data_IF_548415512802
#
_entry.id   IF_548415512802
#
_cell.length_a   1.000
_cell.length_b   1.000
_cell.length_c   1.000
_cell.angle_alpha   90.00
_cell.angle_beta   90.00
_cell.angle_gamma   90.00
#
_symmetry.space_group_name_H-M   'P 1'
#
loop_
_entity.id
_entity.type
_entity.pdbx_description
1 polymer ?
#
# COMPACT_ATOMS: atom_id res chain seq x y z
N UNK A 1 44.75 29.70 -36.41
CA UNK A 1 44.23 28.93 -35.00
C UNK A 1 43.36 29.42 -34.46
N UNK A 2 43.39 28.11 -33.93
CA UNK A 2 41.82 27.34 -33.94
C UNK A 2 40.90 27.61 -33.03
N UNK A 3 39.85 27.70 -33.23
CA UNK A 3 38.83 27.12 -31.91
C UNK A 3 37.71 26.84 -32.71
N UNK A 4 37.04 25.26 -32.91
CA UNK A 4 36.32 24.31 -33.25
C UNK A 4 35.58 24.43 -31.44
N UNK A 5 34.61 24.58 -31.65
CA UNK A 5 33.01 24.57 -30.55
C UNK A 5 32.35 23.81 -31.04
N UNK A 6 33.01 22.03 -30.04
CA UNK A 6 32.10 21.18 -30.09
C UNK A 6 31.11 21.23 -29.05
N UNK A 7 29.67 21.76 -29.26
CA UNK A 7 28.81 21.40 -28.48
C UNK A 7 28.49 20.03 -28.11
N UNK A 8 28.83 19.47 -26.85
CA UNK A 8 28.14 17.92 -26.76
C UNK A 8 26.91 18.40 -26.31
N UNK A 9 25.45 17.80 -27.05
CA UNK A 9 25.02 17.68 -26.68
C UNK A 9 24.29 16.75 -25.11
N UNK A 10 24.24 16.68 -24.21
CA UNK A 10 23.93 15.84 -23.54
C UNK A 10 22.51 15.35 -23.29
N UNK A 11 21.86 14.74 -24.29
CA UNK A 11 20.47 14.75 -24.35
C UNK A 11 20.58 13.41 -22.27
N UNK A 12 19.88 14.63 -21.32
CA UNK A 12 19.22 13.80 -20.58
C UNK A 12 18.33 13.00 -21.06
N UNK A 13 18.12 11.75 -21.36
CA UNK A 13 17.00 10.42 -21.58
C UNK A 13 16.28 10.58 -20.29
N UNK A 14 15.23 10.96 -19.90
CA UNK A 14 14.25 11.01 -19.39
C UNK A 14 13.80 9.67 -19.46
N UNK A 15 14.30 8.36 -18.86
CA UNK A 15 13.79 7.43 -18.79
C UNK A 15 11.70 7.15 -18.17
N UNK A 16 10.92 7.16 -19.64
CA UNK A 16 9.92 7.29 -18.98
C UNK A 16 9.25 5.91 -18.84
N UNK A 17 8.57 5.59 -17.37
CA UNK A 17 8.39 4.01 -17.13
C UNK A 17 7.42 3.75 -18.57
N UNK A 18 7.76 2.99 -19.12
CA UNK A 18 6.28 1.96 -19.92
C UNK A 18 5.94 1.48 -19.05
N UNK A 19 4.96 1.87 -18.47
CA UNK A 19 3.55 1.08 -17.56
C UNK A 19 3.23 0.02 -17.85
N UNK A 20 3.40 -1.03 -17.74
CA UNK A 20 1.74 -2.12 -17.88
C UNK A 20 1.29 -1.32 -16.79
N UNK A 21 0.45 -1.38 -17.31
CA UNK A 21 -0.86 -0.68 -16.33
C UNK A 21 -0.93 -1.32 -14.89
N UNK A 22 -0.62 0.21 -13.89
CA UNK A 22 -0.35 -0.43 -12.92
C UNK A 22 -1.20 -0.96 -11.92
N UNK A 23 -1.25 -2.14 -11.66
CA UNK A 23 -2.63 -3.01 -11.32
C UNK A 23 -3.06 -2.94 -9.75
N UNK A 24 -3.85 -1.94 -9.41
CA UNK A 24 -4.60 -1.91 -7.90
C UNK A 24 -6.05 -2.73 -7.34
N UNK A 25 -6.20 -3.61 -8.63
CA UNK A 25 -7.47 -3.90 -8.52
C UNK A 25 -7.46 -5.58 -7.35
N UNK A 26 -6.23 -5.53 -7.11
CA UNK A 26 -6.14 -6.51 -6.14
C UNK A 26 -4.80 -5.99 -4.31
N UNK A 27 -4.91 -4.27 -4.44
CA UNK A 27 -4.72 -3.49 -3.52
C UNK A 27 -5.36 -3.78 -2.36
N UNK A 28 -4.92 -4.70 -1.30
CA UNK A 28 -6.21 -4.42 -0.40
C UNK A 28 -5.42 -3.89 0.93
N UNK A 29 -5.98 -3.11 2.21
CA UNK A 29 -5.95 -3.35 3.56
C UNK A 29 -7.57 -3.24 3.86
N UNK A 30 -7.35 -3.83 5.73
CA UNK A 30 -8.78 -3.25 6.41
C UNK A 30 -9.48 -2.66 5.96
N UNK A 31 -10.54 -2.75 5.04
CA UNK A 31 -11.49 -1.84 4.73
C UNK A 31 -12.48 -1.13 5.96
N UNK A 32 -12.39 -1.58 6.99
CA UNK A 32 -13.04 -0.49 8.37
C UNK A 32 -12.48 -0.96 9.71
N UNK A 33 -13.89 -0.49 10.54
CA UNK A 33 -13.83 -0.55 11.82
C UNK A 33 -15.14 -1.54 12.31
N UNK A 34 -15.48 -2.01 11.56
CA UNK A 34 -16.51 -3.05 11.66
C UNK A 34 -15.85 -4.44 12.29
N UNK A 35 -16.24 -4.97 13.97
CA UNK A 35 -16.27 -5.94 14.37
C UNK A 35 -16.49 -7.40 13.67
N UNK A 36 -17.58 -7.01 12.39
CA UNK A 36 -17.97 -8.28 11.75
C UNK A 36 -16.84 -8.48 10.74
N UNK A 37 -16.19 -7.29 10.05
CA UNK A 37 -14.98 -7.28 9.31
C UNK A 37 -13.47 -7.83 10.13
N UNK A 38 -12.99 -7.98 11.17
CA UNK A 38 -12.15 -8.75 11.47
C UNK A 38 -11.85 -9.64 10.60
N UNK A 39 -10.58 -9.32 9.38
CA UNK A 39 -10.30 -10.30 8.45
C UNK A 39 -9.03 -11.30 8.67
N UNK A 40 -8.32 -11.79 8.27
CA UNK A 40 -7.68 -12.62 8.29
C UNK A 40 -7.22 -12.58 6.50
N UNK A 41 -5.50 -12.56 6.02
CA UNK A 41 -5.34 -12.62 4.90
C UNK A 41 -5.43 -14.10 4.48
N UNK A 42 -6.30 -14.07 3.25
CA UNK A 42 -6.56 -15.50 2.79
C UNK A 42 -5.20 -16.18 2.75
N UNK A 43 -6.35 -17.92 3.33
CA UNK A 43 -5.28 -18.77 3.57
C UNK A 43 -4.30 -18.86 4.92
N UNK A 44 -4.43 -17.76 5.82
CA UNK A 44 -3.50 -17.90 7.02
C UNK A 44 -4.56 -17.29 8.23
N UNK A 45 -3.83 -17.31 9.01
CA UNK A 45 -4.22 -16.83 10.41
C UNK A 45 -3.60 -15.87 10.72
N UNK A 46 -3.78 -14.42 9.51
CA UNK A 46 -2.66 -13.76 10.12
C UNK A 46 -3.95 -12.28 10.26
N UNK A 47 -4.32 -11.50 11.17
CA UNK A 47 -5.26 -10.80 11.31
C UNK A 47 -4.75 -9.35 10.12
N UNK A 48 -5.26 -9.06 10.04
CA UNK A 48 -5.17 -7.24 8.96
C UNK A 48 -5.36 -6.67 10.35
N UNK A 49 -5.09 -5.72 10.17
CA UNK A 49 -5.10 -4.15 11.00
C UNK A 49 -5.98 -3.31 11.25
N UNK A 50 -7.40 -3.84 12.29
CA UNK A 50 -8.45 -3.20 11.93
C UNK A 50 -8.41 -1.46 11.89
N UNK A 51 -8.94 -0.28 11.94
CA UNK A 51 -9.48 0.50 11.52
C UNK A 51 -9.63 1.25 12.85
N UNK A 52 -9.47 1.87 13.64
CA UNK A 52 -9.55 2.92 14.73
C UNK A 52 -9.91 1.74 15.97
N UNK A 53 -9.93 0.54 16.29
CA UNK A 53 -10.45 -0.40 16.40
C UNK A 53 -9.34 -1.16 17.38
N UNK A 54 -8.29 -1.50 17.18
CA UNK A 54 -7.53 -1.74 17.26
C UNK A 54 -6.84 -0.91 18.60
N UNK A 55 -6.29 -1.65 20.04
CA UNK A 55 -5.80 -0.54 20.72
C UNK A 55 -4.32 -1.13 21.13
N UNK A 56 -3.00 -0.33 21.04
CA UNK A 56 -1.58 -1.34 21.22
C UNK A 56 -1.03 -0.04 22.00
N UNK A 57 -0.77 -1.16 22.95
CA UNK A 57 0.36 -0.32 24.12
C UNK A 57 1.70 0.19 23.34
N UNK A 58 1.96 1.06 23.96
CA UNK A 58 3.11 2.03 23.66
C UNK A 58 4.42 1.67 23.46
N UNK A 59 4.56 0.53 23.97
CA UNK A 59 6.27 -0.03 24.01
C UNK A 59 6.27 -0.87 22.75
N UNK A 60 4.64 -1.52 22.38
CA UNK A 60 4.57 -2.39 20.98
C UNK A 60 4.74 -1.93 19.87
N UNK A 61 5.66 -2.39 18.85
CA UNK A 61 5.40 -2.04 17.73
C UNK A 61 3.60 -2.11 16.83
N UNK A 62 3.64 -1.22 15.99
CA UNK A 62 2.43 -1.33 15.31
C UNK A 62 2.69 -2.57 13.70
N UNK A 63 2.08 -3.51 13.46
CA UNK A 63 2.03 -4.72 12.05
C UNK A 63 0.95 -4.04 11.73
N UNK A 64 0.87 -3.86 10.26
CA UNK A 64 0.18 -4.06 9.55
C UNK A 64 0.89 -5.02 8.16
N UNK A 65 0.08 -5.55 7.69
CA UNK A 65 -0.39 -6.61 6.37
C UNK A 65 -1.24 -5.84 5.34
N UNK A 66 -0.63 -6.15 3.88
CA UNK A 66 -1.31 -5.32 2.64
C UNK A 66 -1.42 -6.68 2.20
N UNK A 67 -2.25 -6.40 1.23
CA UNK A 67 -2.14 -7.97 -0.02
C UNK A 67 -2.13 -6.59 -1.21
N UNK A 68 -1.50 -7.37 -2.29
CA UNK A 68 -1.63 -6.92 -3.67
C UNK A 68 -1.81 -7.69 -4.77
N UNK A 69 -1.91 -7.34 -6.48
CA UNK A 69 -1.86 -7.79 -7.71
C UNK A 69 -0.34 -8.57 -6.91
N UNK A 70 -0.10 -9.51 -7.64
CA UNK A 70 1.45 -10.24 -7.41
C UNK A 70 1.67 -9.32 -9.46
N UNK A 71 2.80 -8.68 -9.14
CA UNK A 71 3.64 -8.03 -10.24
C UNK A 71 2.69 -6.67 -10.04
N UNK A 72 2.31 -5.90 -9.39
CA UNK A 72 1.44 -5.20 -9.43
C UNK A 72 2.25 -3.55 -10.37
N UNK A 73 3.94 -3.32 -10.34
CA UNK A 73 4.23 -2.78 -10.95
C UNK A 73 4.23 -2.91 -12.34
N UNK A 74 4.81 -4.19 -12.65
CA UNK A 74 5.39 -4.72 -14.22
C UNK A 74 6.90 -4.90 -13.65
N UNK A 75 7.19 -4.06 -14.92
CA UNK A 75 8.82 -4.45 -14.87
C UNK A 75 9.54 -3.39 -14.35
N UNK A 76 9.15 -2.48 -13.36
CA UNK A 76 9.77 -1.93 -12.48
C UNK A 76 9.42 -2.47 -11.06
N UNK A 77 10.60 -1.93 -9.53
CA UNK A 77 10.68 -2.55 -8.51
C UNK A 77 9.33 -2.15 -7.97
N UNK A 78 8.99 -2.94 -7.38
CA UNK A 78 7.53 -3.08 -6.28
C UNK A 78 7.85 -2.60 -5.28
N UNK A 79 7.12 -1.20 -4.53
CA UNK A 79 7.36 -0.91 -3.16
C UNK A 79 6.48 -0.97 -2.38
N UNK A 80 5.91 -1.05 -1.37
CA UNK A 80 4.83 -0.62 -0.42
C UNK A 80 5.78 0.27 0.60
N UNK A 81 4.89 1.71 0.74
CA UNK A 81 5.31 2.12 2.06
C UNK A 81 4.15 2.62 3.06
N UNK A 82 4.07 2.91 4.13
CA UNK A 82 2.96 3.40 5.03
C UNK A 82 3.94 4.60 5.06
N UNK A 83 2.44 5.91 5.23
CA UNK A 83 3.09 7.16 6.09
C UNK A 83 2.31 6.93 6.83
N UNK A 84 2.89 7.08 7.91
CA UNK A 84 2.66 7.28 9.53
C UNK A 84 2.95 8.65 10.05
N UNK A 85 1.49 8.95 10.92
CA UNK A 85 1.62 10.38 11.56
C UNK A 85 1.39 9.63 12.57
N UNK A 86 2.42 10.61 13.70
CA UNK A 86 2.55 9.87 14.93
C UNK A 86 1.80 11.32 16.19
N UNK A 87 1.24 12.02 14.87
CA UNK A 87 0.39 13.27 15.81
C UNK A 87 1.41 14.33 15.78
N UNK A 88 2.95 14.48 15.46
CA UNK A 88 3.89 15.58 15.32
C UNK A 88 3.93 15.55 14.18
N UNK A 89 4.86 14.57 13.53
CA UNK A 89 5.26 14.48 11.92
C UNK A 89 4.92 13.08 11.26
N UNK A 90 5.12 13.41 9.79
CA UNK A 90 5.14 12.17 8.50
C UNK A 90 6.65 11.30 8.90
N UNK A 91 5.90 9.83 9.20
CA UNK A 91 7.34 9.06 8.99
C UNK A 91 7.33 8.14 7.63
N UNK A 92 8.09 7.33 7.15
CA UNK A 92 7.83 6.42 5.79
C UNK A 92 8.66 5.34 6.49
N UNK A 93 7.76 4.33 6.09
CA UNK A 93 8.13 2.81 6.76
C UNK A 93 7.76 2.09 5.63
N UNK A 94 8.99 1.55 4.91
CA UNK A 94 8.65 0.68 3.68
C UNK A 94 8.07 -0.60 4.26
N UNK A 95 7.78 -1.61 3.43
CA UNK A 95 7.07 -2.64 3.73
C UNK A 95 7.73 -3.83 2.95
N UNK A 96 8.21 -5.36 3.61
CA UNK A 96 8.82 -5.93 3.45
C UNK A 96 7.78 -7.38 3.08
N UNK A 97 8.22 -7.48 1.61
CA UNK A 97 7.41 -8.67 0.59
C UNK A 97 7.87 -9.77 2.03
N UNK A 98 6.64 -10.50 2.44
CA UNK A 98 6.15 -11.86 2.95
C UNK A 98 6.20 -13.10 2.31
N UNK A 99 5.51 -13.37 1.65
CA UNK A 99 5.13 -14.51 0.77
C UNK A 99 3.75 -14.11 -0.21
N UNK A 100 3.73 -15.30 -0.99
CA UNK A 100 2.10 -15.20 -1.84
C UNK A 100 1.71 -15.80 -1.39
N UNK A 101 0.37 -15.63 -2.28
CA UNK A 101 -1.17 -15.88 -1.57
C UNK A 101 -1.66 -16.22 -2.76
N UNK A 102 -2.41 -17.57 -3.00
CA UNK A 102 -3.04 -17.82 -3.68
C UNK A 102 -4.45 -18.38 -3.31
N UNK A 103 -5.10 -17.23 -3.78
CA UNK A 103 -6.62 -17.57 -4.11
C UNK A 103 -7.43 -18.23 -5.04
N UNK A 104 -8.10 -18.50 -5.37
CA UNK A 104 -9.10 -19.15 -6.15
C UNK A 104 -10.57 -18.95 -6.08
N UNK A 105 -10.95 -19.02 -7.29
CA UNK A 105 -12.54 -18.83 -7.90
C UNK A 105 -13.18 -20.43 -7.32
N UNK A 106 -12.21 -21.33 -7.21
CA UNK A 106 -13.03 -22.84 -6.33
C UNK A 106 -12.09 -23.10 -5.83
N UNK A 107 -12.76 -23.78 -4.61
CA UNK A 107 -14.16 -23.59 -3.69
C UNK A 107 -14.21 -22.16 -3.35
N UNK A 108 -15.41 -22.00 -2.98
CA UNK A 108 -16.18 -20.87 -2.59
C UNK A 108 -15.50 -20.31 -1.37
N UNK A 109 -15.02 -20.68 -0.88
CA UNK A 109 -14.04 -20.77 0.52
C UNK A 109 -12.61 -20.78 0.56
N UNK A 110 -11.80 -20.62 -0.83
CA UNK A 110 -10.83 -20.35 -1.21
C UNK A 110 -10.98 -18.70 -1.91
N UNK A 111 -11.72 -18.22 -1.92
CA UNK A 111 -11.96 -17.26 -2.39
C UNK A 111 -12.04 -15.84 -1.24
N UNK A 112 -11.46 -14.46 -1.62
CA UNK A 112 -11.06 -13.32 -0.80
C UNK A 112 -12.48 -12.37 -1.03
N UNK A 113 -13.65 -12.33 -0.30
CA UNK A 113 -14.49 -11.50 -0.30
C UNK A 113 -15.48 -11.81 -1.70
N UNK A 114 -15.29 -12.81 -2.47
CA UNK A 114 -16.28 -13.59 -3.55
C UNK A 114 -15.50 -13.87 -4.60
N UNK A 115 -13.93 -13.18 -4.30
CA UNK A 115 -13.35 -12.95 -5.35
C UNK A 115 -11.77 -13.97 -5.32
N UNK A 116 -11.32 -14.77 -6.72
CA UNK A 116 -11.83 -13.44 -8.22
C UNK A 116 -12.87 -14.54 -8.50
N UNK A 117 -13.90 -14.07 -9.02
CA UNK A 117 -15.28 -14.72 -9.90
C UNK A 117 -14.56 -15.98 -11.09
N UNK A 118 -13.19 -15.79 -11.25
CA UNK A 118 -13.13 -16.99 -12.12
C UNK A 118 -11.43 -17.02 -12.05
N UNK A 119 -10.90 -18.24 -12.38
CA UNK A 119 -9.59 -18.89 -12.13
C UNK A 119 -8.83 -18.74 -11.04
N UNK A 120 -7.44 -18.53 -11.18
CA UNK A 120 -6.38 -18.41 -10.06
C UNK A 120 -5.75 -17.13 -9.98
N UNK A 121 -5.57 -16.86 -8.87
CA UNK A 121 -4.80 -15.27 -8.73
C UNK A 121 -3.77 -15.52 -7.55
N UNK A 122 -2.75 -15.01 -8.37
CA UNK A 122 -1.55 -15.27 -7.10
C UNK A 122 -1.43 -13.55 -6.58
N UNK A 123 -1.11 -13.54 -5.81
CA UNK A 123 -1.12 -12.41 -4.63
C UNK A 123 -0.27 -12.01 -3.57
N UNK A 124 0.97 -10.93 -3.61
CA UNK A 124 2.02 -10.47 -2.78
C UNK A 124 1.32 -10.22 -1.40
N UNK A 125 1.74 -11.07 -0.41
CA UNK A 125 1.42 -10.67 1.00
C UNK A 125 3.02 -9.46 1.51
N UNK A 126 2.70 -8.34 2.27
CA UNK A 126 3.30 -7.18 2.52
C UNK A 126 3.63 -7.56 3.99
N UNK A 127 4.34 -7.11 5.00
CA UNK A 127 4.45 -6.74 5.81
C UNK A 127 4.87 -5.60 6.27
N UNK A 128 4.37 -4.26 7.26
CA UNK A 128 5.01 -3.37 7.35
C UNK A 128 4.78 -3.30 9.13
N UNK A 129 6.06 -3.06 9.51
CA UNK A 129 6.51 -2.69 11.05
C UNK A 129 6.66 -1.56 11.34
N UNK A 130 5.72 -0.41 12.07
CA UNK A 130 5.52 0.68 12.86
C UNK A 130 6.57 0.71 13.70
N UNK A 131 7.97 0.70 13.73
CA UNK A 131 8.57 0.43 15.49
C UNK A 131 7.83 1.41 16.87
N UNK A 132 7.90 1.25 17.95
CA UNK A 132 7.08 1.72 19.27
C UNK A 132 7.43 3.23 19.44
N UNK A 133 9.24 3.26 19.03
CA UNK A 133 9.37 4.63 19.51
C UNK A 133 9.47 5.70 18.16
N UNK A 134 8.69 5.74 16.92
CA UNK A 134 7.52 6.50 16.16
C UNK A 134 6.33 6.76 16.61
N UNK A 135 5.76 5.96 17.59
CA UNK A 135 4.06 6.13 18.29
C UNK A 135 4.57 7.10 19.08
N UNK A 136 3.50 7.59 19.10
CA UNK A 136 2.95 8.22 20.77
C UNK A 136 1.42 7.89 21.12
N UNK A 137 0.98 7.84 22.40
CA UNK A 137 0.07 7.70 22.91
C UNK A 137 -1.26 8.20 22.34
N UNK A 138 -2.22 7.95 22.37
CA UNK A 138 -3.27 8.24 21.50
C UNK A 138 -3.70 8.18 20.20
N UNK A 139 -4.35 8.94 19.62
CA UNK A 139 -4.49 8.43 17.85
C UNK A 139 -3.57 8.81 17.36
N UNK A 140 -3.14 7.36 16.55
CA UNK A 140 -1.98 7.45 14.93
C UNK A 140 -2.57 7.68 14.06
N UNK A 141 -2.59 7.84 12.77
CA UNK A 141 -2.49 7.90 11.55
C UNK A 141 -1.94 7.27 10.60
N UNK A 142 -2.43 6.58 9.38
CA UNK A 142 -1.71 6.43 8.10
C UNK A 142 -2.18 6.51 6.78
N UNK A 143 -1.80 6.23 5.75
CA UNK A 143 -1.98 6.11 4.44
C UNK A 143 -0.88 4.79 3.87
N UNK A 144 -1.37 4.04 2.56
CA UNK A 144 -0.72 3.44 2.25
C UNK A 144 -0.16 3.77 1.02
N UNK A 145 1.29 3.11 0.56
CA UNK A 145 1.24 3.91 -0.80
C UNK A 145 1.78 3.18 -1.12
N UNK A 146 1.45 2.29 -2.32
CA UNK A 146 2.11 1.34 -3.84
C UNK A 146 3.04 2.28 -4.66
N UNK A 147 4.12 1.68 -4.59
CA UNK A 147 5.40 3.01 -5.84
C UNK A 147 5.83 1.74 -6.54
N UNK A 148 5.84 1.99 -7.67
CA UNK A 148 6.72 1.23 -9.21
C UNK A 148 7.77 2.03 -9.05
N UNK A 149 9.09 1.97 -8.79
CA UNK A 149 10.41 2.26 -8.59
C UNK A 149 10.97 1.84 -10.03
N UNK A 150 11.78 3.13 -10.89
CA UNK A 150 12.93 2.53 -11.30
C UNK A 150 14.24 3.55 -11.44
N UNK A 151 15.09 3.61 -11.81
CA UNK A 151 16.55 4.34 -11.68
C UNK A 151 16.21 5.44 -12.20
N UNK A 152 15.64 7.25 -11.42
CA UNK A 152 15.30 8.26 -12.08
C UNK A 152 13.37 8.32 -12.17
N UNK A 153 12.92 7.23 -12.18
CA UNK A 153 11.51 7.47 -11.96
C UNK A 153 10.90 6.66 -10.92
N UNK A 154 9.57 7.50 -10.92
CA UNK A 154 8.58 6.67 -10.21
C UNK A 154 7.46 7.33 -10.35
N UNK A 155 6.84 6.11 -10.39
CA UNK A 155 4.95 6.16 -9.97
C UNK A 155 4.39 5.43 -8.98
N UNK A 156 3.48 6.51 -7.98
CA UNK A 156 2.69 5.79 -6.84
C UNK A 156 1.63 6.19 -7.24
N UNK A 157 0.80 4.79 -6.16
CA UNK A 157 -0.72 5.25 -5.73
C UNK A 157 -1.10 4.99 -4.22
N UNK A 158 -2.15 5.35 -3.84
CA UNK A 158 -2.56 5.99 -2.68
C UNK A 158 -3.40 5.23 -2.43
N UNK A 159 -3.70 3.49 -1.72
CA UNK A 159 -4.85 3.13 -1.27
C UNK A 159 -5.51 4.05 -0.14
N UNK A 160 -6.48 4.25 -0.69
CA UNK A 160 -7.54 5.20 0.65
C UNK A 160 -9.13 4.79 1.20
N UNK A 161 -8.98 4.95 2.62
CA UNK A 161 -10.46 4.52 3.07
C UNK A 161 -11.47 5.53 2.88
N UNK A 162 -11.27 6.29 3.13
CA UNK A 162 -12.37 7.39 2.86
C UNK A 162 -12.07 8.40 1.49
N UNK A 163 -13.14 8.90 0.59
CA UNK A 163 -12.84 9.74 -0.92
C UNK A 163 -12.82 10.76 -0.63
N UNK A 164 -11.69 11.57 -0.27
CA UNK A 164 -11.19 12.96 -0.81
C UNK A 164 -10.76 13.20 -1.70
N UNK A 165 -11.23 14.55 -2.23
CA UNK A 165 -10.28 14.52 -3.74
C UNK A 165 -11.73 14.06 -5.26
N UNK A 166 -10.75 14.62 -6.20
CA UNK A 166 -11.78 14.02 -7.60
C UNK A 166 -10.77 13.42 -8.48
N UNK A 167 -9.89 12.60 -7.86
CA UNK A 167 -9.23 11.47 -8.59
C UNK A 167 -8.90 9.98 -8.45
N UNK A 168 -9.98 10.05 -7.62
CA UNK A 168 -10.01 8.34 -6.60
C UNK A 168 -10.84 7.23 -7.75
N UNK A 169 -10.61 6.52 -7.61
CA UNK A 169 -11.31 5.05 -8.53
C UNK A 169 -11.26 4.05 -7.42
N UNK A 170 -11.91 3.00 -7.82
CA UNK A 170 -12.14 1.44 -6.33
C UNK A 170 -11.83 0.38 -7.22
N UNK A 171 -11.02 -0.44 -6.18
CA UNK A 171 -10.84 -1.41 -7.15
C UNK A 171 -11.79 -2.79 -6.68
N UNK A 172 -11.37 -4.01 -6.83
CA UNK A 172 -12.40 -4.87 -6.83
C UNK A 172 -13.25 -5.21 -5.32
N UNK A 173 -12.10 -4.92 -4.41
CA UNK A 173 -12.84 -4.93 -3.10
C UNK A 173 -13.41 -3.91 -2.62
N UNK A 174 -13.58 -3.10 -3.23
CA UNK A 174 -14.89 -1.95 -2.90
C UNK A 174 -13.70 -0.71 -2.31
N UNK A 175 -12.65 -0.70 -2.61
CA UNK A 175 -11.41 0.27 -1.97
C UNK A 175 -10.82 1.20 -2.65
N UNK A 176 -10.54 2.31 -2.23
CA UNK A 176 -10.32 3.21 -3.16
C UNK A 176 -8.68 3.70 -3.50
N UNK A 177 -8.37 4.42 -4.94
CA UNK A 177 -7.28 4.31 -4.56
C UNK A 177 -6.99 6.08 -5.47
N UNK A 178 -6.30 6.17 -5.15
CA UNK A 178 -6.07 8.15 -5.65
C UNK A 178 -4.28 7.98 -6.36
N UNK A 179 -4.33 8.50 -7.78
CA UNK A 179 -2.77 9.09 -8.03
C UNK A 179 -1.89 10.20 -7.57
N UNK A 180 -3.15 10.63 -6.48
CA UNK A 180 -2.56 12.10 -6.26
C UNK A 180 -2.78 11.75 -4.15
N UNK A 181 -1.47 12.54 -4.01
CA UNK A 181 -1.90 12.45 -2.53
C UNK A 181 -2.77 13.46 -1.39
N UNK A 182 -3.74 13.24 -2.00
CA UNK A 182 -5.12 14.02 -1.70
C UNK A 182 -5.58 14.13 -0.27
N UNK A 183 -4.77 12.68 0.68
CA UNK A 183 -4.79 12.30 2.04
C UNK A 183 -4.19 12.99 3.11
N UNK A 184 -4.16 13.96 3.51
CA UNK A 184 -3.36 15.01 5.01
C UNK A 184 -3.36 14.20 5.70
N UNK A 185 -3.19 12.92 5.68
CA UNK A 185 -2.45 11.59 6.59
C UNK A 185 -3.64 11.11 7.67
N UNK A 186 -4.67 11.10 7.46
CA UNK A 186 -5.90 10.49 8.88
C UNK A 186 -6.71 9.45 8.12
N UNK A 187 -6.14 8.50 7.11
CA UNK A 187 -7.27 8.00 6.21
C UNK A 187 -7.76 6.34 7.04
N UNK A 188 -6.19 6.03 7.47
CA UNK A 188 -6.63 4.74 8.66
C UNK A 188 -5.42 5.24 10.18
N UNK A 189 -6.52 4.68 10.89
CA UNK A 189 -6.34 5.44 12.56
C UNK A 189 -5.92 3.66 13.43
N UNK A 190 -4.90 4.45 14.20
CA UNK A 190 -5.08 3.20 15.34
C UNK A 190 -4.88 4.07 16.82
N UNK A 191 -4.97 3.31 17.88
CA UNK A 191 -4.89 3.90 18.84
C UNK A 191 -3.88 3.41 19.68
N UNK A 192 -3.07 4.15 20.69
CA UNK A 192 -1.71 3.52 21.26
C UNK A 192 -2.10 3.85 22.21
N UNK A 193 -2.05 2.81 23.25
CA UNK A 193 -2.25 3.01 25.19
C UNK A 193 -1.10 3.44 25.44
N UNK A 194 -0.93 3.97 26.27
CA UNK A 194 0.24 4.61 27.42
C UNK A 194 0.81 3.64 28.39
#
# INVERSE_FOLDING_TARGET
MNIRICIVLAALTASALSAAAFQTEWAYHSAGDSARLQETVPGRDIPFLANASQEIPDADPVTLYVITAHNFAGDPEEQIFVRWWDGAMAHWIMGVWVDNITVSAEPEDARFRGEPSEGTLFLDLWKIVVPAWITQPGQNYYAIQLKAFQDGDSESRYLVQQVQGGFSRTNRFGQIWSASEEVHGQDWSVRILP
#
